data_IF_913288685733
#
_entry.id   IF_913288685733
#
_cell.length_a   1.000
_cell.length_b   1.000
_cell.length_c   1.000
_cell.angle_alpha   90.00
_cell.angle_beta   90.00
_cell.angle_gamma   90.00
#
_symmetry.space_group_name_H-M   'P 1'
#
loop_
_entity.id
_entity.type
_entity.pdbx_description
1 polymer ?
#
# COMPACT_ATOMS: atom_id res chain seq x y z
N UNK A 1 -6.29 -4.13 -21.70
CA UNK A 1 -5.68 -3.13 -21.00
C UNK A 1 -4.70 -3.76 -19.92
N UNK A 2 -5.07 -4.67 -18.84
CA UNK A 2 -4.91 -5.28 -17.73
C UNK A 2 -3.22 -5.88 -18.08
N UNK A 3 -3.04 -6.93 -19.24
CA UNK A 3 -1.59 -7.06 -19.38
C UNK A 3 -0.55 -6.39 -19.45
N UNK A 4 -1.17 -4.95 -20.36
CA UNK A 4 -0.40 -4.08 -20.73
C UNK A 4 0.07 -3.74 -19.24
N UNK A 5 -1.24 -3.36 -18.63
CA UNK A 5 -0.52 -2.87 -16.93
C UNK A 5 0.03 -3.55 -15.96
N UNK A 6 0.39 -4.96 -16.17
CA UNK A 6 0.83 -5.51 -15.28
C UNK A 6 2.42 -6.32 -15.68
N UNK A 7 2.64 -5.96 -17.36
CA UNK A 7 3.91 -6.01 -17.98
C UNK A 7 4.69 -4.72 -17.73
N UNK A 8 3.86 -3.62 -17.24
CA UNK A 8 4.31 -2.39 -17.56
C UNK A 8 5.48 -2.06 -16.54
N UNK A 9 6.96 -1.46 -16.72
CA UNK A 9 8.75 -1.25 -16.41
C UNK A 9 7.95 -0.70 -14.92
N UNK A 10 7.25 0.58 -15.30
CA UNK A 10 7.01 1.49 -13.76
C UNK A 10 6.08 0.64 -12.84
N UNK A 11 5.18 -0.66 -13.61
CA UNK A 11 4.37 -0.92 -12.35
C UNK A 11 5.01 -1.93 -11.59
N UNK A 12 6.10 -2.82 -12.14
CA UNK A 12 7.27 -3.55 -11.74
C UNK A 12 7.70 -2.91 -10.48
N UNK A 13 8.55 -1.92 -10.92
CA UNK A 13 9.03 -0.78 -9.77
C UNK A 13 8.05 -0.46 -8.54
N UNK A 14 6.94 0.01 -8.94
CA UNK A 14 5.75 0.34 -8.21
C UNK A 14 5.06 -0.33 -7.01
N UNK A 15 4.81 -1.73 -7.50
CA UNK A 15 4.67 -3.37 -6.61
C UNK A 15 5.69 -3.61 -5.54
N UNK A 16 7.18 -3.50 -6.09
CA UNK A 16 8.10 -3.37 -5.05
C UNK A 16 8.40 -2.74 -4.54
N UNK A 17 8.32 -1.05 -4.69
CA UNK A 17 7.84 0.17 -3.55
C UNK A 17 6.82 -0.33 -2.83
N UNK A 18 5.49 -0.44 -3.24
CA UNK A 18 4.63 -1.23 -2.26
C UNK A 18 4.51 -1.67 -1.13
N UNK A 19 5.48 -2.72 -1.93
CA UNK A 19 5.96 -4.26 -0.75
C UNK A 19 6.68 -4.00 0.06
N UNK A 20 8.05 -3.47 -0.10
CA UNK A 20 8.72 -2.78 0.67
C UNK A 20 7.67 -1.77 1.45
N UNK A 21 6.85 -0.83 1.66
CA UNK A 21 6.16 -0.13 2.39
C UNK A 21 5.76 -1.04 3.14
N UNK A 22 4.49 -2.12 2.85
CA UNK A 22 3.57 -3.12 3.31
C UNK A 22 5.06 -3.95 4.11
N UNK A 23 5.88 -4.07 3.81
CA UNK A 23 7.03 -4.91 4.94
C UNK A 23 7.18 -3.91 6.11
N UNK A 24 7.73 -2.60 5.83
CA UNK A 24 7.94 -1.52 6.53
C UNK A 24 6.64 -1.68 7.87
N UNK A 25 5.78 -1.42 7.68
CA UNK A 25 4.27 -1.04 7.96
C UNK A 25 4.14 -2.11 8.88
N UNK A 26 4.13 -3.94 8.43
CA UNK A 26 3.99 -4.75 9.28
C UNK A 26 5.27 -4.79 10.47
N UNK A 27 6.29 -4.39 10.37
CA UNK A 27 7.59 -4.21 11.58
C UNK A 27 7.01 -3.12 12.24
N UNK A 28 6.25 -2.02 11.66
CA UNK A 28 6.22 -1.29 12.86
C UNK A 28 4.78 -2.12 13.21
N UNK A 29 4.19 -2.40 13.23
CA UNK A 29 2.50 -3.35 13.68
C UNK A 29 3.53 -4.27 14.45
N UNK A 30 4.20 -4.99 14.11
CA UNK A 30 4.48 -6.21 14.92
C UNK A 30 5.51 -5.17 16.60
N UNK A 31 6.24 -4.15 16.05
CA UNK A 31 6.87 -3.20 17.34
C UNK A 31 5.79 -2.75 18.29
N UNK A 32 4.55 -2.17 17.98
CA UNK A 32 3.36 -1.85 18.55
C UNK A 32 2.96 -2.98 19.31
N UNK A 33 2.44 -4.12 18.78
CA UNK A 33 2.12 -5.34 19.06
C UNK A 33 2.94 -5.66 20.17
N UNK A 34 4.16 -6.27 20.04
CA UNK A 34 5.38 -6.24 21.13
C UNK A 34 5.39 -5.15 22.90
N UNK A 35 5.31 -3.89 22.10
CA UNK A 35 4.82 -2.83 23.37
C UNK A 35 3.58 -3.03 23.73
N UNK A 36 2.85 -3.31 23.13
CA UNK A 36 1.59 -3.59 24.22
C UNK A 36 1.29 -5.25 25.07
N UNK A 37 1.71 -6.01 24.38
CA UNK A 37 2.06 -7.00 25.33
C UNK A 37 2.88 -7.13 26.14
N UNK A 38 4.27 -6.00 26.12
CA UNK A 38 4.89 -6.05 27.25
C UNK A 38 4.06 -5.38 28.44
N UNK A 39 3.44 -4.58 28.08
CA UNK A 39 2.52 -3.95 29.34
C UNK A 39 0.98 -4.50 29.84
N UNK A 40 0.43 -5.45 29.12
CA UNK A 40 -0.14 -6.40 29.80
C UNK A 40 0.81 -7.55 30.43
N UNK A 41 1.95 -8.00 30.42
CA UNK A 41 2.71 -8.88 31.20
C UNK A 41 2.78 -7.71 32.90
N UNK A 42 3.50 -6.64 32.54
CA UNK A 42 3.99 -5.31 33.59
C UNK A 42 1.84 -5.51 34.24
N UNK A 43 1.27 -5.54 33.40
CA UNK A 43 -0.45 -5.40 34.44
C UNK A 43 -0.70 -6.36 35.05
N UNK A 44 0.01 -7.47 34.43
CA UNK A 44 -0.98 -8.34 35.55
C UNK A 44 0.20 -8.54 36.58
N UNK A 45 1.47 -9.00 36.46
CA UNK A 45 2.65 -8.26 37.43
C UNK A 45 2.21 -7.43 38.63
N UNK A 46 1.40 -6.46 38.37
CA UNK A 46 0.92 -5.45 39.14
C UNK A 46 -0.41 -5.81 40.00
N UNK A 47 -1.26 -6.15 38.86
CA UNK A 47 -2.58 -7.37 39.10
C UNK A 47 -2.27 -8.45 40.47
N UNK A 48 -1.45 -9.02 40.15
CA UNK A 48 -0.90 -10.48 41.06
C UNK A 48 -0.69 -9.61 42.80
N UNK A 49 0.19 -8.57 42.49
CA UNK A 49 0.63 -7.81 43.67
C UNK A 49 -0.48 -7.17 44.84
N UNK A 50 -1.32 -6.81 44.25
CA UNK A 50 -3.37 -6.44 44.54
C UNK A 50 -3.43 -7.56 45.54
N UNK A 51 -3.36 -8.30 44.74
CA UNK A 51 -4.37 -9.99 44.97
C UNK A 51 -3.71 -10.76 46.09
N UNK A 52 -1.96 -10.48 46.07
CA UNK A 52 -1.29 -11.23 47.21
C UNK A 52 -1.56 -10.95 48.52
N UNK A 53 -1.99 -11.92 49.02
CA UNK A 53 -2.53 -11.99 50.69
C UNK A 53 -1.02 -11.47 51.71
N UNK A 54 0.21 -11.49 51.65
CA UNK A 54 1.35 -11.44 52.09
C UNK A 54 1.84 -9.51 52.03
N UNK A 55 1.11 -8.86 50.79
CA UNK A 55 1.58 -7.84 51.19
C UNK A 55 0.83 -7.01 51.58
N UNK A 56 1.85 -5.68 51.89
CA UNK A 56 1.35 -4.44 52.83
C UNK A 56 -0.16 -3.75 52.15
N UNK A 57 -1.05 -3.24 53.16
CA UNK A 57 -1.81 -2.15 52.54
C UNK A 57 -1.31 -1.15 51.55
N UNK A 58 0.15 -0.66 51.90
CA UNK A 58 0.60 0.50 50.85
C UNK A 58 1.10 0.16 49.42
N UNK A 59 1.79 -1.71 49.45
CA UNK A 59 1.61 -2.16 48.06
C UNK A 59 0.87 -2.21 47.50
N UNK A 60 -0.30 -2.86 48.17
CA UNK A 60 -1.37 -2.92 47.20
C UNK A 60 -1.66 -1.75 46.78
N UNK A 61 -2.10 -0.38 47.31
CA UNK A 61 -2.39 0.64 46.64
C UNK A 61 -1.27 1.15 45.44
N UNK A 62 -0.22 1.46 45.95
CA UNK A 62 0.77 1.52 44.70
C UNK A 62 0.30 0.37 43.65
N UNK A 63 0.20 -1.15 43.77
CA UNK A 63 0.34 -1.64 42.68
C UNK A 63 -1.23 -1.53 42.28
N UNK A 64 -2.23 -0.87 42.68
CA UNK A 64 -3.40 -1.08 42.28
C UNK A 64 -3.64 0.40 41.14
N UNK A 65 -3.01 1.36 41.68
CA UNK A 65 -2.35 2.35 40.57
C UNK A 65 -1.47 2.26 39.48
N UNK A 66 -0.36 1.53 39.87
CA UNK A 66 0.13 0.92 38.25
C UNK A 66 -0.61 0.25 37.52
N UNK A 67 -1.47 -0.58 38.09
CA UNK A 67 -2.02 -1.62 37.04
C UNK A 67 -3.50 -0.57 36.41
N UNK A 68 -4.17 0.80 37.32
CA UNK A 68 -5.26 1.33 36.60
C UNK A 68 -4.00 2.03 35.27
N UNK A 69 -2.78 2.54 35.27
CA UNK A 69 -1.82 3.50 34.50
C UNK A 69 -1.65 2.50 33.23
N UNK A 70 -1.45 1.01 33.56
CA UNK A 70 -0.89 0.51 32.66
C UNK A 70 -2.18 -0.32 31.94
N UNK A 71 -3.55 -0.70 32.32
CA UNK A 71 -4.55 -0.62 31.58
C UNK A 71 -4.95 0.69 30.51
N UNK A 72 -4.49 2.00 31.10
CA UNK A 72 -4.77 2.92 30.00
C UNK A 72 -3.92 3.09 29.06
N UNK A 73 -2.51 2.70 29.34
CA UNK A 73 -1.83 2.49 28.39
C UNK A 73 -1.92 1.48 27.27
N UNK A 74 -2.34 0.17 27.69
CA UNK A 74 -2.96 -1.04 26.87
C UNK A 74 -3.69 -0.07 25.85
N UNK A 75 -5.19 -0.08 26.46
CA UNK A 75 -6.45 0.91 25.61
C UNK A 75 -5.64 1.90 25.06
N UNK A 76 -4.66 2.67 25.44
CA UNK A 76 -4.48 3.64 23.87
C UNK A 76 -3.37 3.00 23.29
N UNK A 77 -2.67 2.01 23.43
CA UNK A 77 -2.00 0.91 22.30
C UNK A 77 -2.80 -0.03 21.10
N UNK A 78 -3.92 -0.43 21.80
CA UNK A 78 -4.82 -1.16 21.00
C UNK A 78 -5.27 -0.23 19.92
N UNK A 79 -5.65 1.11 20.90
CA UNK A 79 -6.20 2.42 19.53
C UNK A 79 -5.12 2.59 18.20
N UNK A 80 -3.96 2.76 18.52
CA UNK A 80 -3.24 3.05 18.07
C UNK A 80 -2.87 1.95 17.03
N UNK A 81 -2.55 0.53 17.53
CA UNK A 81 -2.32 -0.01 16.70
C UNK A 81 -3.37 -0.34 15.54
N UNK A 82 -5.02 -0.15 16.27
CA UNK A 82 -5.99 -0.49 15.41
C UNK A 82 -5.72 0.95 14.42
N UNK A 83 -5.82 1.96 14.66
CA UNK A 83 -5.97 3.30 13.53
C UNK A 83 -4.51 3.42 12.74
N UNK A 84 -3.54 2.51 12.88
CA UNK A 84 -2.45 2.32 12.07
C UNK A 84 -2.56 1.28 10.89
N UNK A 85 -3.00 0.17 11.43
CA UNK A 85 -3.59 -1.01 10.39
C UNK A 85 -4.40 -0.12 9.67
N UNK A 86 -5.48 0.27 10.07
CA UNK A 86 -6.78 1.39 9.24
C UNK A 86 -6.10 1.93 7.94
N UNK A 87 -5.04 3.01 8.84
CA UNK A 87 -4.54 3.98 7.73
C UNK A 87 -3.23 3.63 6.65
N UNK A 88 -2.57 2.59 7.17
CA UNK A 88 -1.95 1.98 6.60
C UNK A 88 -2.64 1.28 5.62
N UNK A 89 -3.36 0.80 5.94
CA UNK A 89 -4.34 -0.22 4.23
C UNK A 89 -4.85 1.06 3.07
N UNK A 90 -5.65 1.88 4.36
CA UNK A 90 -5.85 2.84 3.18
C UNK A 90 -4.94 3.96 2.33
N UNK A 91 -3.92 4.19 2.93
CA UNK A 91 -2.98 4.46 2.55
C UNK A 91 -2.26 3.82 0.70
N UNK A 92 -2.07 2.43 1.39
CA UNK A 92 -1.66 1.95 0.53
C UNK A 92 -2.53 1.34 -0.63
N UNK A 93 -3.59 1.30 -0.39
CA UNK A 93 -4.29 1.26 -1.54
C UNK A 93 -5.15 2.16 -2.11
N UNK A 94 -5.09 3.77 -1.65
CA UNK A 94 -5.25 4.96 -2.63
C UNK A 94 -3.84 5.19 -3.32
N UNK A 95 -2.78 4.45 -2.67
CA UNK A 95 -1.53 4.74 -3.62
C UNK A 95 -1.49 3.55 -4.76
N UNK A 96 -1.39 2.56 -4.47
CA UNK A 96 -2.09 1.68 -5.81
C UNK A 96 -3.43 1.67 -6.40
N UNK A 97 -4.14 2.42 -6.45
CA UNK A 97 -5.38 3.05 -7.24
C UNK A 97 -5.25 4.27 -7.82
N UNK A 98 -4.65 4.95 -7.15
CA UNK A 98 -4.04 6.55 -8.07
C UNK A 98 -3.28 5.87 -8.72
N UNK A 99 -1.73 5.03 -8.86
CA UNK A 99 -1.48 4.74 -9.95
C UNK A 99 -1.66 3.52 -10.88
N UNK A 100 -2.39 2.94 -10.51
CA UNK A 100 -3.45 2.46 -11.53
C UNK A 100 -3.83 2.99 -12.63
N UNK A 101 -5.01 4.03 -12.38
CA UNK A 101 -5.26 5.30 -13.17
C UNK A 101 -4.12 5.96 -14.00
N UNK A 102 -3.55 6.46 -13.15
CA UNK A 102 -2.11 7.24 -13.56
C UNK A 102 -1.42 6.14 -15.22
N UNK A 103 -1.64 5.07 -14.54
CA UNK A 103 -0.31 4.07 -15.64
C UNK A 103 -2.09 3.71 -16.84
N UNK A 104 -3.22 3.38 -16.62
CA UNK A 104 -4.17 3.33 -17.56
C UNK A 104 -4.64 4.08 -18.38
N UNK A 105 -4.10 5.54 -18.17
CA UNK A 105 -4.50 6.62 -19.14
C UNK A 105 -2.80 6.47 -19.99
N UNK A 106 -2.19 6.62 -19.59
CA UNK A 106 -0.73 6.57 -20.58
C UNK A 106 -0.73 5.70 -21.47
N UNK A 107 -0.94 4.33 -20.94
CA UNK A 107 -1.17 3.04 -22.23
C UNK A 107 -2.53 3.46 -22.42
N UNK A 108 -3.43 4.11 -22.72
CA UNK A 108 -4.78 4.27 -23.14
C UNK A 108 -4.59 5.68 -23.82
N UNK A 109 -3.68 6.34 -23.91
CA UNK A 109 -3.19 7.46 -24.92
C UNK A 109 -2.27 6.52 -25.95
N UNK A 110 -1.41 5.72 -25.40
CA UNK A 110 -0.32 4.60 -26.63
C UNK A 110 -1.39 4.09 -27.82
N UNK A 111 -2.28 3.37 -26.58
CA UNK A 111 -3.02 2.74 -27.37
C UNK A 111 -3.87 3.13 -28.62
N UNK A 112 -4.75 4.57 -28.22
CA UNK A 112 -5.62 5.49 -29.19
C UNK A 112 -4.36 5.57 -30.01
N UNK A 113 -3.35 6.16 -29.94
CA UNK A 113 -2.26 7.10 -31.41
C UNK A 113 -1.88 5.80 -32.09
N UNK A 114 -1.85 4.36 -31.70
CA UNK A 114 -1.75 3.14 -32.91
C UNK A 114 -2.65 3.00 -33.26
N UNK A 115 -3.55 2.95 -32.63
CA UNK A 115 -5.23 2.48 -33.31
C UNK A 115 -5.17 3.35 -34.25
N UNK A 116 -5.65 4.68 -34.19
CA UNK A 116 -5.54 5.85 -35.10
C UNK A 116 -4.60 5.75 -36.10
N UNK A 117 -3.35 5.63 -35.93
CA UNK A 117 -2.14 5.04 -36.89
C UNK A 117 -2.46 3.99 -37.89
N UNK A 118 -3.27 3.26 -37.70
CA UNK A 118 -4.01 1.88 -38.36
C UNK A 118 -5.41 2.25 -39.08
N UNK A 119 -5.52 3.31 -38.71
CA UNK A 119 -7.14 3.83 -39.17
C UNK A 119 -8.27 3.02 -38.38
N UNK A 120 -7.94 2.56 -37.07
CA UNK A 120 -8.76 2.68 -36.53
C UNK A 120 -9.67 3.68 -36.58
N UNK A 121 -11.33 3.64 -35.83
CA UNK A 121 -12.41 4.16 -35.43
C UNK A 121 -12.31 3.95 -34.18
N UNK A 122 -12.68 3.15 -33.92
CA UNK A 122 -13.16 2.58 -31.96
C UNK A 122 -11.49 1.43 -31.65
N UNK A 123 -11.97 1.91 -30.21
CA UNK A 123 -10.74 0.90 -29.90
C UNK A 123 -11.68 0.25 -28.50
N UNK A 124 -11.51 -0.84 -28.42
CA UNK A 124 -11.93 -1.57 -27.42
C UNK A 124 -10.72 -2.15 -26.08
N UNK A 125 -11.24 -1.94 -25.27
CA UNK A 125 -10.56 -2.93 -24.19
C UNK A 125 -11.05 -4.36 -23.77
N UNK A 126 -11.06 -5.29 -24.41
CA UNK A 126 -10.99 -6.78 -24.33
C UNK A 126 -10.57 -6.98 -22.85
N UNK A 127 -9.76 -6.42 -22.11
CA UNK A 127 -9.60 -7.22 -20.34
C UNK A 127 -10.10 -7.04 -19.78
N UNK A 128 -10.46 -7.86 -19.20
CA UNK A 128 -11.65 -7.97 -17.93
C UNK A 128 -12.94 -8.12 -18.25
N UNK A 129 -13.20 -9.14 -17.45
CA UNK A 129 -14.89 -8.75 -17.60
C UNK A 129 -15.59 -7.43 -17.08
N UNK A 130 -16.63 -6.89 -17.74
CA UNK A 130 -17.63 -5.93 -16.91
C UNK A 130 -17.97 -5.74 -15.88
N UNK A 131 -18.33 -5.02 -15.63
CA UNK A 131 -19.52 -4.73 -14.01
C UNK A 131 -19.93 -6.29 -13.14
N UNK A 132 -20.93 -7.11 -14.54
CA UNK A 132 -21.86 -8.08 -14.20
C UNK A 132 -20.84 -9.36 -14.30
N UNK A 133 -19.56 -9.36 -14.35
CA UNK A 133 -18.56 -10.42 -14.95
C UNK A 133 -18.97 -11.22 -16.13
N UNK A 134 -19.31 -10.11 -17.00
CA UNK A 134 -19.24 -10.83 -18.56
C UNK A 134 -18.03 -10.09 -19.30
N UNK A 135 -17.63 -10.93 -20.01
CA UNK A 135 -16.90 -10.62 -21.08
C UNK A 135 -17.42 -9.46 -21.98
N UNK A 136 -16.30 -7.93 -22.27
CA UNK A 136 -16.72 -7.13 -23.15
C UNK A 136 -16.73 -7.45 -25.02
N UNK A 137 -15.81 -8.21 -24.74
CA UNK A 137 -15.09 -8.29 -26.42
C UNK A 137 -15.51 -10.83 -25.82
N UNK A 138 -16.99 -10.84 -26.84
CA UNK A 138 -16.90 -13.20 -26.82
C UNK A 138 -15.42 -13.15 -28.18
N UNK A 139 -15.71 -12.22 -29.29
CA UNK A 139 -14.98 -12.92 -30.42
C UNK A 139 -14.11 -11.34 -31.09
N UNK A 140 -13.10 -11.25 -31.33
CA UNK A 140 -13.01 -10.71 -32.55
C UNK A 140 -11.86 -11.31 -33.31
N UNK A 141 -11.81 -10.63 -34.76
CA UNK A 141 -10.47 -11.12 -35.64
C UNK A 141 -8.93 -11.08 -34.95
N UNK A 142 -8.05 -11.99 -34.97
CA UNK A 142 -6.93 -11.46 -34.50
C UNK A 142 -6.02 -10.35 -34.77
N UNK A 143 -6.33 -10.17 -35.85
CA UNK A 143 -5.31 -8.91 -37.01
C UNK A 143 -6.02 -7.79 -36.23
N UNK A 144 -7.37 -7.45 -35.32
CA UNK A 144 -7.44 -6.37 -34.56
C UNK A 144 -7.21 -6.06 -33.05
N UNK A 145 -6.18 -7.27 -33.08
CA UNK A 145 -5.16 -6.89 -31.46
C UNK A 145 -3.73 -6.33 -31.60
N UNK A 146 -4.02 -4.94 -31.28
CA UNK A 146 -3.15 -4.00 -30.97
C UNK A 146 -1.69 -4.06 -29.92
N UNK A 147 -2.24 -5.19 -28.77
CA UNK A 147 -1.88 -5.42 -27.95
C UNK A 147 -0.14 -5.54 -28.04
N UNK A 148 0.14 -6.36 -28.91
CA UNK A 148 1.78 -6.29 -29.28
C UNK A 148 2.30 -4.94 -29.25
N UNK A 149 1.75 -4.51 -30.20
CA UNK A 149 2.18 -2.92 -30.79
C UNK A 149 2.54 -1.83 -29.52
N UNK A 150 1.37 -1.85 -29.07
CA UNK A 150 1.16 -1.55 -27.66
C UNK A 150 2.21 -1.62 -26.33
N UNK A 151 2.35 -2.38 -26.35
CA UNK A 151 3.80 -3.24 -25.33
C UNK A 151 5.32 -2.51 -26.17
N UNK A 152 5.39 -2.96 -27.36
CA UNK A 152 6.35 -3.00 -27.94
C UNK A 152 6.95 -1.33 -27.83
N UNK A 153 5.51 -0.33 -28.18
CA UNK A 153 5.80 1.00 -28.27
C UNK A 153 5.89 1.60 -26.48
N UNK A 154 5.43 0.90 -25.83
CA UNK A 154 5.27 1.04 -24.11
C UNK A 154 7.35 0.85 -23.68
N UNK A 155 7.69 -0.45 -23.96
CA UNK A 155 9.32 -0.55 -24.36
C UNK A 155 10.25 0.23 -24.71
N UNK A 156 9.73 0.78 -26.31
CA UNK A 156 10.27 1.39 -26.85
C UNK A 156 10.64 2.94 -25.66
N UNK A 157 10.13 3.87 -25.35
CA UNK A 157 9.87 4.55 -23.99
C UNK A 157 10.19 4.55 -22.59
N UNK A 158 10.50 2.93 -22.41
CA UNK A 158 11.45 2.82 -21.40
C UNK A 158 13.10 3.01 -21.89
N UNK A 159 13.11 2.94 -23.01
CA UNK A 159 14.72 2.85 -23.56
C UNK A 159 14.77 4.47 -23.83
N UNK A 160 14.18 5.10 -24.05
CA UNK A 160 14.13 6.69 -23.87
C UNK A 160 13.98 7.77 -23.40
N UNK A 161 13.65 6.56 -22.42
CA UNK A 161 13.48 7.14 -20.42
C UNK A 161 14.98 7.50 -19.88
N UNK A 162 15.50 5.95 -19.96
CA UNK A 162 16.74 5.73 -19.91
C UNK A 162 18.52 6.04 -20.20
N UNK A 163 17.79 6.80 -21.35
CA UNK A 163 19.09 7.68 -21.98
C UNK A 163 19.52 8.76 -21.22
N UNK A 164 20.81 8.61 -20.97
CA UNK A 164 21.07 9.93 -19.49
C UNK A 164 20.72 11.35 -19.69
N UNK A 165 19.95 11.84 -19.13
CA UNK A 165 19.31 13.64 -18.95
C UNK A 165 20.53 13.39 -18.30
N UNK A 166 21.48 14.66 -19.14
CA UNK A 166 22.59 15.07 -18.34
C UNK A 166 22.52 16.08 -17.32
N UNK A 167 22.72 16.05 -16.09
CA UNK A 167 22.77 16.36 -14.72
C UNK A 167 22.10 17.83 -14.77
N UNK A 168 20.82 17.90 -13.92
CA UNK A 168 20.50 19.26 -13.34
C UNK A 168 20.01 18.74 -11.88
N UNK A 169 21.04 18.95 -11.00
CA UNK A 169 20.84 19.24 -9.40
C UNK A 169 19.38 18.92 -8.86
N UNK A 170 20.20 17.72 -7.79
CA UNK A 170 19.01 17.73 -6.64
C UNK A 170 18.61 18.62 -6.22
N UNK A 171 17.04 18.66 -6.03
CA UNK A 171 16.20 18.96 -4.37
C UNK A 171 15.08 18.11 -4.66
N UNK A 172 15.36 16.87 -2.97
CA UNK A 172 14.14 16.48 -3.27
C UNK A 172 13.73 16.75 -1.67
N UNK A 173 12.28 17.27 -1.53
CA UNK A 173 11.93 17.54 -0.27
C UNK A 173 11.27 15.89 0.44
N UNK A 174 11.95 15.89 1.55
CA UNK A 174 11.78 14.80 2.16
C UNK A 174 10.56 15.22 3.34
N UNK A 175 9.19 14.52 2.57
CA UNK A 175 8.18 14.43 3.97
C UNK A 175 8.42 13.44 4.33
N UNK A 176 8.21 13.96 5.64
CA UNK A 176 8.17 13.40 6.90
C UNK A 176 6.71 13.27 7.50
N UNK A 177 6.89 12.26 7.74
CA UNK A 177 5.05 11.74 8.23
C UNK A 177 5.44 12.08 9.84
N UNK A 178 4.07 12.97 10.01
CA UNK A 178 3.94 13.60 11.25
C UNK A 178 3.77 12.57 12.08
N UNK A 179 4.45 11.89 12.99
CA UNK A 179 4.10 11.40 14.37
C UNK A 179 2.90 12.60 14.62
N UNK A 180 2.21 11.81 14.88
CA UNK A 180 0.45 12.81 16.04
C UNK A 180 1.28 12.55 17.25
N UNK A 181 1.52 14.01 18.44
CA UNK A 181 1.49 13.69 19.38
C UNK A 181 0.70 13.45 20.46
#
# INVERSE_FOLDING_TARGET
>A
MIKLLDEHYKTQEQKQKLEADAQKAQEEAERLLKARNTLIEEYKEAFDQVNNPATTQEVKNQARTTAEQKQQEIQRKENELQSFQANTRNLLQQRFQNFKTIMLEEIGKIASDIAKRKGATLLLDKSGPNLLGISSVIHADATLDITADVEAEINRGRTAASAPAASSSSDSPSVSVPLGK
#
